data_IF_982878567019
#
_entry.id   IF_982878567019
#
_cell.length_a   1.000
_cell.length_b   1.000
_cell.length_c   1.000
_cell.angle_alpha   90.00
_cell.angle_beta   90.00
_cell.angle_gamma   90.00
#
_symmetry.space_group_name_H-M   'P 1'
#
loop_
_entity.id
_entity.type
_entity.pdbx_description
1 polymer ?
#
# COMPACT_ATOMS: atom_id res chain seq x y z
N UNK A 1 -0.42 -24.07 -14.07
CA UNK A 1 -0.55 -23.57 -13.45
C UNK A 1 -0.02 -23.05 -13.13
N UNK A 2 -0.09 -22.30 -12.91
CA UNK A 2 -0.02 -21.80 -12.23
C UNK A 2 0.09 -21.23 -11.78
N UNK A 3 -0.33 -20.69 -11.30
CA UNK A 3 0.14 -20.42 -10.66
C UNK A 3 -0.45 -19.58 -10.48
N UNK A 4 -0.52 -19.57 -10.00
CA UNK A 4 -0.89 -18.60 -9.23
C UNK A 4 -0.62 -17.06 -8.76
N UNK A 5 -0.23 -16.69 -9.66
CA UNK A 5 0.50 -14.99 -9.50
C UNK A 5 -0.61 -14.32 -9.93
N UNK A 6 -0.79 -13.36 -8.53
CA UNK A 6 -1.49 -12.17 -8.47
C UNK A 6 -1.68 -11.92 -9.56
N UNK A 7 -2.87 -11.22 -10.35
CA UNK A 7 -2.58 -10.34 -11.25
C UNK A 7 -2.88 -8.81 -10.95
N UNK A 8 -1.36 -8.27 -10.64
CA UNK A 8 -1.52 -6.99 -10.01
C UNK A 8 -2.02 -5.72 -10.81
N UNK A 9 -2.37 -5.75 -11.79
CA UNK A 9 -3.06 -4.83 -12.62
C UNK A 9 -4.31 -4.99 -12.54
N UNK A 10 -5.40 -5.51 -12.05
CA UNK A 10 -6.44 -5.43 -11.52
C UNK A 10 -6.77 -4.96 -10.09
N UNK A 11 -5.71 -4.75 -9.47
CA UNK A 11 -5.73 -3.64 -8.30
C UNK A 11 -5.03 -1.99 -8.65
N UNK A 12 -4.86 -1.73 -10.20
CA UNK A 12 -4.49 -0.55 -10.43
C UNK A 12 -5.37 0.64 -10.50
N UNK A 13 -5.24 1.51 -9.39
CA UNK A 13 -6.46 2.51 -9.36
C UNK A 13 -6.19 3.34 -10.23
N UNK A 14 -5.32 3.84 -10.49
CA UNK A 14 -4.73 5.37 -11.42
C UNK A 14 -4.38 4.81 -12.51
N UNK A 15 -4.53 6.05 -13.74
CA UNK A 15 -4.12 5.27 -15.48
C UNK A 15 -3.04 6.07 -15.70
N UNK A 16 -2.37 6.54 -14.66
CA UNK A 16 -1.44 7.88 -15.01
C UNK A 16 -0.12 7.64 -13.55
N UNK A 17 1.06 7.43 -13.97
CA UNK A 17 2.07 8.35 -12.59
C UNK A 17 1.69 9.31 -12.34
N UNK A 18 1.03 10.50 -12.93
CA UNK A 18 0.88 11.96 -12.65
C UNK A 18 -0.66 11.89 -11.98
N UNK A 19 -1.54 10.81 -12.20
CA UNK A 19 -2.61 10.69 -11.23
C UNK A 19 -2.30 10.30 -9.68
N UNK A 20 -1.68 9.31 -9.35
CA UNK A 20 -1.35 8.18 -8.63
C UNK A 20 -0.42 9.39 -7.62
N UNK A 21 0.40 10.10 -8.09
CA UNK A 21 0.92 11.25 -7.49
C UNK A 21 0.25 12.39 -7.24
N UNK A 22 -0.62 12.64 -7.76
CA UNK A 22 -1.94 13.87 -7.30
C UNK A 22 -2.47 13.40 -6.08
N UNK A 23 -2.88 12.11 -6.00
CA UNK A 23 -3.12 11.65 -5.14
C UNK A 23 -2.56 11.25 -3.87
N UNK A 24 -1.09 11.20 -3.67
CA UNK A 24 -0.35 10.87 -2.49
C UNK A 24 0.14 11.97 -2.14
N UNK A 25 0.18 13.34 -3.21
CA UNK A 25 0.21 14.29 -2.67
C UNK A 25 -0.75 14.92 -1.59
N UNK A 26 -2.18 14.47 -1.53
CA UNK A 26 -3.10 15.05 -0.96
C UNK A 26 -3.11 14.21 0.57
N UNK A 27 -2.63 13.10 0.27
CA UNK A 27 -2.56 12.06 1.45
C UNK A 27 -1.48 12.49 2.31
N UNK A 28 -0.37 12.84 1.91
CA UNK A 28 1.02 13.97 2.63
C UNK A 28 -0.20 14.82 3.69
N UNK A 29 -0.64 15.52 2.91
CA UNK A 29 -1.25 16.93 3.81
C UNK A 29 -1.87 16.07 5.24
N UNK A 30 -2.60 14.93 4.90
CA UNK A 30 -2.99 14.41 6.00
C UNK A 30 -2.24 13.37 7.12
N UNK A 31 -0.80 13.37 6.69
CA UNK A 31 -0.15 12.08 7.25
C UNK A 31 1.20 12.77 7.82
N UNK A 32 1.46 12.40 9.07
CA UNK A 32 2.72 13.00 10.14
C UNK A 32 3.61 11.78 9.02
N UNK A 33 5.17 13.08 9.40
CA UNK A 33 6.30 12.67 8.61
C UNK A 33 6.70 11.30 8.17
N UNK A 34 6.72 10.74 9.24
CA UNK A 34 6.83 9.26 9.27
C UNK A 34 6.42 8.67 8.40
N UNK A 35 4.50 8.40 8.43
CA UNK A 35 3.73 7.81 8.10
C UNK A 35 4.05 8.46 6.16
N UNK A 36 3.98 9.47 5.97
CA UNK A 36 4.17 9.66 4.25
C UNK A 36 5.81 9.43 3.85
N UNK A 37 6.69 9.24 4.90
CA UNK A 37 7.79 8.57 3.67
C UNK A 37 7.97 7.45 3.57
N UNK A 38 6.56 6.27 4.19
CA UNK A 38 6.19 5.02 4.25
C UNK A 38 5.74 4.79 2.88
N UNK A 39 4.64 6.01 2.71
CA UNK A 39 3.49 5.97 1.69
C UNK A 39 4.65 6.27 0.45
N UNK A 40 5.27 7.47 0.52
CA UNK A 40 6.66 7.69 -0.75
C UNK A 40 7.13 7.15 -0.96
N UNK A 41 7.63 5.77 -0.29
CA UNK A 41 8.43 4.91 -0.47
C UNK A 41 7.50 3.48 -1.55
N UNK A 42 6.67 3.49 -1.09
CA UNK A 42 5.70 2.49 -1.43
C UNK A 42 5.42 3.31 -3.35
N UNK A 43 5.22 4.67 -3.22
CA UNK A 43 5.15 5.20 -4.24
C UNK A 43 6.07 4.88 -5.39
N UNK A 44 7.16 5.02 -4.89
CA UNK A 44 8.27 4.80 -5.81
C UNK A 44 8.87 3.76 -6.20
N UNK A 45 7.95 2.25 -5.84
CA UNK A 45 7.69 1.26 -6.30
C UNK A 45 6.98 0.74 -7.03
N UNK A 46 6.09 1.09 -7.32
CA UNK A 46 4.58 1.17 -7.72
C UNK A 46 4.01 1.72 -9.37
N UNK A 47 5.97 2.29 -9.79
CA UNK A 47 5.71 2.64 -11.35
C UNK A 47 5.15 1.97 -11.57
N UNK A 48 5.78 0.59 -11.91
CA UNK A 48 5.47 -0.73 -12.95
C UNK A 48 4.44 -1.28 -13.24
N UNK A 49 3.74 -1.28 -12.29
CA UNK A 49 2.34 -1.21 -11.78
C UNK A 49 1.37 -0.01 -11.35
N UNK A 50 1.27 0.76 -11.58
CA UNK A 50 0.64 2.16 -11.29
C UNK A 50 0.05 1.60 -9.96
N UNK A 51 0.75 2.48 -9.05
CA UNK A 51 0.17 2.05 -7.35
C UNK A 51 0.10 0.81 -6.83
N UNK A 52 0.80 0.17 -7.18
CA UNK A 52 0.64 -1.62 -6.93
C UNK A 52 2.39 -1.74 -7.16
N UNK A 53 2.51 -1.72 -5.59
CA UNK A 53 3.84 -2.03 -5.19
C UNK A 53 3.85 -3.33 -4.34
N UNK A 54 5.34 -4.18 -5.15
CA UNK A 54 5.04 -5.56 -4.47
C UNK A 54 6.89 -5.45 -3.63
N UNK A 55 7.17 -5.13 -2.99
CA UNK A 55 8.12 -4.85 -1.77
C UNK A 55 7.87 -5.57 0.05
N UNK A 56 9.42 -6.27 0.47
CA UNK A 56 8.87 -6.74 1.44
C UNK A 56 9.61 -5.48 2.69
N UNK A 57 8.81 -5.88 4.05
CA UNK A 57 8.99 -4.94 4.73
C UNK A 57 10.35 -4.92 5.15
N UNK A 58 11.21 -5.65 4.81
CA UNK A 58 12.83 -5.78 5.36
C UNK A 58 13.31 -4.17 4.71
N UNK A 59 12.95 -4.62 3.24
CA UNK A 59 13.54 -3.32 2.03
C UNK A 59 13.31 -2.56 2.50
N UNK A 60 11.78 -2.29 3.10
CA UNK A 60 11.01 -0.84 3.47
C UNK A 60 12.35 0.13 4.53
N UNK A 61 12.51 -0.82 5.35
CA UNK A 61 12.57 -0.73 6.65
C UNK A 61 14.30 -0.18 6.08
N UNK A 62 15.11 -0.97 5.94
CA UNK A 62 16.49 -0.71 5.13
C UNK A 62 16.37 1.02 4.61
N UNK A 63 15.61 0.68 3.61
CA UNK A 63 15.51 2.71 2.67
C UNK A 63 15.50 3.21 3.51
N UNK A 64 14.72 3.32 4.63
CA UNK A 64 14.21 4.18 5.62
C UNK A 64 15.07 4.49 6.82
N UNK A 65 15.88 3.54 7.32
CA UNK A 65 16.52 3.69 8.15
C UNK A 65 15.41 2.98 9.80
N UNK A 66 14.43 2.25 9.54
CA UNK A 66 13.71 1.81 10.53
C UNK A 66 13.63 0.74 10.88
N UNK A 67 13.52 0.15 11.79
CA UNK A 67 13.18 -1.35 12.43
C UNK A 67 12.04 -1.81 11.82
N UNK A 68 12.12 -2.89 11.35
CA UNK A 68 10.98 -3.75 10.76
C UNK A 68 9.78 -3.50 11.22
N UNK A 69 9.27 -3.68 13.52
CA UNK A 69 8.38 -3.47 13.59
C UNK A 69 7.83 -1.87 13.67
N UNK A 70 8.75 -1.33 13.67
CA UNK A 70 7.96 0.27 13.08
C UNK A 70 7.49 0.29 11.53
N UNK A 71 8.00 0.20 11.04
CA UNK A 71 6.93 -0.38 9.24
C UNK A 71 6.02 -1.10 9.21
N UNK A 72 6.21 -2.11 9.95
CA UNK A 72 4.76 -2.43 10.36
C UNK A 72 3.58 -1.77 10.94
N UNK A 73 4.33 -1.18 11.59
CA UNK A 73 2.92 -0.15 12.32
C UNK A 73 2.71 1.23 11.47
N UNK A 74 4.00 1.64 10.41
CA UNK A 74 3.46 2.27 9.78
C UNK A 74 2.58 1.59 8.57
N UNK A 75 2.88 0.75 7.87
CA UNK A 75 2.06 0.10 7.42
C UNK A 75 0.23 -0.15 7.86
N UNK A 76 0.30 -0.40 8.73
CA UNK A 76 -0.90 -0.73 9.41
C UNK A 76 -1.72 0.46 9.91
N UNK A 77 -1.32 1.74 10.01
CA UNK A 77 -1.25 2.87 10.45
C UNK A 77 -2.09 3.43 8.82
N UNK A 78 -1.71 3.04 8.07
CA UNK A 78 -2.24 3.12 6.69
C UNK A 78 -3.40 3.00 5.89
N UNK A 79 -2.98 0.83 6.25
CA UNK A 79 -4.13 0.51 6.12
C UNK A 79 -5.37 0.20 6.53
N UNK A 80 -5.16 0.70 7.50
CA UNK A 80 -6.53 0.98 8.56
C UNK A 80 -7.14 2.43 8.53
N UNK A 81 -6.53 3.42 7.99
CA UNK A 81 -7.40 4.56 7.52
C UNK A 81 -7.54 4.63 5.99
N UNK A 82 -6.90 3.37 5.44
CA UNK A 82 -7.53 3.87 3.92
C UNK A 82 -6.77 4.17 3.43
N UNK A 83 -5.49 4.68 3.70
CA UNK A 83 -4.59 5.34 2.61
C UNK A 83 -3.86 3.99 1.48
N UNK A 84 -4.29 3.40 1.98
CA UNK A 84 -3.58 1.58 1.29
C UNK A 84 -4.37 0.53 1.58
N UNK A 85 -4.34 -0.52 0.35
CA UNK A 85 -4.48 -1.84 0.67
C UNK A 85 -3.73 -2.75 0.92
N UNK A 86 -3.82 -3.73 1.28
CA UNK A 86 -2.53 -5.13 1.61
C UNK A 86 -3.13 -6.18 0.75
N UNK A 87 -2.48 -6.66 -0.06
CA UNK A 87 -2.67 -7.81 -0.63
C UNK A 87 -1.80 -8.62 -0.21
N UNK A 88 -2.31 -9.95 0.37
CA UNK A 88 -1.56 -10.96 0.91
C UNK A 88 -1.47 -11.93 -0.25
N UNK A 89 0.29 -12.15 -0.38
CA UNK A 89 0.58 -13.19 -1.63
C UNK A 89 1.23 -14.28 -1.03
N UNK A 90 1.01 -15.25 -1.27
CA UNK A 90 1.62 -16.42 -0.67
C UNK A 90 2.18 -17.43 -1.83
N UNK A 91 3.56 -18.02 -1.18
CA UNK A 91 3.59 -19.62 -1.70
C UNK A 91 3.53 -20.31 -1.25
N UNK A 92 2.67 -21.41 -2.06
CA UNK A 92 2.72 -22.29 -1.82
C UNK A 92 3.31 -23.58 -1.67
N UNK A 93 4.26 -23.79 -2.90
CA UNK A 93 5.57 -24.58 -2.22
C UNK A 93 6.37 -24.19 -1.32
N UNK A 94 6.93 -23.59 -1.33
CA UNK A 94 8.12 -23.13 -0.21
C UNK A 94 7.71 -22.57 1.39
N UNK A 95 6.45 -22.63 1.37
CA UNK A 95 5.92 -22.53 2.65
C UNK A 95 6.20 -21.39 3.13
N UNK A 96 7.00 -20.80 2.35
CA UNK A 96 7.58 -19.47 3.21
C UNK A 96 6.43 -18.01 2.41
N UNK A 97 6.81 -17.58 3.43
CA UNK A 97 6.00 -15.96 3.06
C UNK A 97 6.36 -15.21 1.84
N UNK A 98 5.38 -15.05 1.12
CA UNK A 98 5.78 -14.13 0.11
C UNK A 98 5.74 -12.45 0.33
N UNK A 99 6.49 -11.59 -0.09
CA UNK A 99 5.91 -10.69 -0.02
C UNK A 99 4.66 -10.08 -0.35
N UNK A 100 4.22 -9.40 0.72
CA UNK A 100 2.68 -8.42 0.23
C UNK A 100 2.72 -7.56 -0.93
N UNK A 101 1.14 -7.50 -1.52
CA UNK A 101 1.29 -6.36 -2.34
C UNK A 101 0.67 -4.90 -1.66
N UNK A 102 1.10 -3.71 -1.90
CA UNK A 102 0.56 -2.60 -1.39
C UNK A 102 -0.06 -1.84 -2.41
N UNK A 103 -1.33 -1.64 -2.26
CA UNK A 103 -1.80 -0.55 -3.36
C UNK A 103 -2.40 0.27 -2.74
N UNK A 104 -1.87 1.53 -3.45
CA UNK A 104 -2.34 2.96 -3.11
C UNK A 104 -3.59 3.21 -3.50
N UNK A 105 -4.32 3.54 -2.30
CA UNK A 105 -6.16 4.22 -2.81
C UNK A 105 -5.74 5.19 -3.54
N UNK A 106 -6.93 5.37 -4.11
CA UNK A 106 -7.33 7.27 -5.04
C UNK A 106 -8.22 7.83 -3.20
N UNK A 107 -7.78 9.11 -3.78
CA UNK A 107 -8.90 10.25 -2.57
C UNK A 107 -10.36 9.44 -2.28
N UNK A 108 -10.82 9.10 -3.60
CA UNK A 108 -12.02 8.90 -3.85
C UNK A 108 -12.73 7.58 -3.00
N UNK A 109 -11.29 6.32 -2.98
CA UNK A 109 -11.88 5.25 -2.62
C UNK A 109 -11.91 5.35 -0.64
N UNK A 110 -10.83 6.14 -0.37
CA UNK A 110 -10.52 6.18 0.99
C UNK A 110 -12.03 7.41 1.69
N UNK A 111 -12.64 8.03 0.75
CA UNK A 111 -13.13 8.60 1.09
C UNK A 111 -14.77 7.48 1.04
N UNK A 112 -14.69 6.60 0.08
CA UNK A 112 -16.07 5.82 0.64
C UNK A 112 -15.63 4.65 1.96
N UNK A 113 -14.15 4.54 1.74
CA UNK A 113 -13.47 3.72 2.88
C UNK A 113 -14.24 4.09 4.27
N UNK A 114 -14.02 5.46 4.78
CA UNK A 114 -14.35 5.93 5.66
C UNK A 114 -15.44 6.08 6.13
N UNK A 115 -16.33 6.57 5.07
CA UNK A 115 -18.11 6.51 5.05
C UNK A 115 -18.62 5.06 5.37
N UNK A 116 -17.65 3.90 5.25
CA UNK A 116 -18.41 2.62 5.40
C UNK A 116 -18.50 2.56 6.80
N UNK A 117 -17.03 2.23 7.09
CA UNK A 117 -16.61 2.46 8.58
C UNK A 117 -16.96 3.47 9.27
N UNK A 118 -17.77 4.38 9.21
CA UNK A 118 -18.72 5.34 9.96
C UNK A 118 -19.95 4.75 9.96
N UNK A 119 -20.37 4.37 9.34
CA UNK A 119 -21.89 4.06 8.89
C UNK A 119 -22.20 2.16 9.85
N UNK A 120 -21.18 1.93 9.70
CA UNK A 120 -21.38 0.63 10.23
C UNK A 120 -21.35 0.56 11.82
N UNK A 121 -23.00 -0.69 12.12
CA UNK A 121 -22.86 -0.77 13.49
C UNK A 121 -22.33 -0.71 14.41
N UNK A 122 -21.84 -0.41 15.29
CA UNK A 122 -20.75 -0.76 15.98
C UNK A 122 -21.36 -2.15 17.47
#
# INVERSE_FOLDING_TARGET
MTHQCINLEEYQNFNSISEMDHNVKQFNVLLKKTHYETLNLLKQYSCKVIGVSHIKVQTIAKQLGKSIATIKRHLKYLKDNGFISVINTFRRKSGGKGANAYVINSVEYRDVFLSKIKNEPS
#
